data_IF_039799434745
#
_entry.id   IF_039799434745
#
_cell.length_a   1.000
_cell.length_b   1.000
_cell.length_c   1.000
_cell.angle_alpha   90.00
_cell.angle_beta   90.00
_cell.angle_gamma   90.00
#
_symmetry.space_group_name_H-M   'P 1'
#
loop_
_entity.id
_entity.type
_entity.pdbx_description
1 polymer ?
#
# COMPACT_ATOMS: atom_id res chain seq x y z
N UNK A 1 27.85 -9.99 14.57
CA UNK A 1 26.55 -9.31 15.46
C UNK A 1 26.79 -9.69 16.53
N UNK A 2 26.71 -8.90 17.91
CA UNK A 2 26.55 -9.18 19.26
C UNK A 2 25.00 -8.39 19.58
N UNK A 3 25.01 -9.20 20.72
CA UNK A 3 23.58 -8.76 21.04
C UNK A 3 23.71 -7.51 22.11
N UNK A 4 22.72 -6.86 22.51
CA UNK A 4 22.78 -5.90 23.57
C UNK A 4 23.06 -6.51 24.92
N UNK A 5 24.24 -5.67 25.36
CA UNK A 5 24.86 -6.28 26.96
C UNK A 5 24.16 -4.73 28.00
N UNK A 6 23.21 -4.13 28.16
CA UNK A 6 22.96 -3.21 28.37
C UNK A 6 21.31 -2.89 27.80
N UNK A 7 20.35 -2.19 28.72
CA UNK A 7 19.44 -1.73 28.04
C UNK A 7 19.89 0.00 27.11
N UNK A 8 18.66 -0.16 25.87
CA UNK A 8 19.17 0.87 25.33
C UNK A 8 17.70 1.60 25.19
N UNK A 9 17.77 3.12 25.17
CA UNK A 9 16.21 3.92 24.90
C UNK A 9 16.44 4.13 23.12
N UNK A 10 15.30 2.89 23.03
CA UNK A 10 15.02 2.68 21.06
C UNK A 10 14.53 3.82 20.85
N UNK A 11 14.82 4.73 19.93
CA UNK A 11 13.96 6.16 19.64
C UNK A 11 12.51 5.75 19.17
N UNK A 12 11.23 5.78 19.37
CA UNK A 12 10.08 5.86 18.83
C UNK A 12 9.68 6.81 18.30
N UNK A 13 9.34 6.45 16.43
CA UNK A 13 8.88 8.14 15.50
C UNK A 13 7.95 7.74 15.41
N UNK A 14 6.50 6.92 15.42
CA UNK A 14 5.47 6.69 14.43
C UNK A 14 4.23 6.04 15.71
N UNK A 15 4.60 6.12 17.32
CA UNK A 15 3.77 5.74 17.91
C UNK A 15 2.78 6.25 17.64
N UNK A 16 1.53 6.01 17.61
CA UNK A 16 -0.04 6.81 17.24
C UNK A 16 0.37 7.66 16.09
N UNK A 17 1.28 8.10 15.17
CA UNK A 17 1.24 8.66 14.10
C UNK A 17 0.37 7.46 13.18
N UNK A 18 -0.51 8.07 11.81
CA UNK A 18 -0.90 7.56 10.99
C UNK A 18 -0.47 7.95 9.19
N UNK A 19 0.39 8.92 9.69
CA UNK A 19 1.31 9.05 8.32
C UNK A 19 2.79 8.96 8.33
N UNK A 20 3.54 8.79 7.19
CA UNK A 20 4.75 9.07 6.54
C UNK A 20 4.88 9.73 5.17
N UNK A 21 6.15 10.36 5.34
CA UNK A 21 6.40 10.98 3.87
C UNK A 21 7.23 10.05 3.03
N UNK A 22 6.62 10.35 1.83
CA UNK A 22 7.82 9.47 0.84
C UNK A 22 8.02 10.38 -0.33
N UNK A 23 9.44 9.98 -0.74
CA UNK A 23 9.97 10.48 -2.16
C UNK A 23 9.05 10.37 -3.13
N UNK A 24 9.12 11.07 -3.91
CA UNK A 24 7.84 10.60 -5.02
C UNK A 24 8.94 10.45 -6.47
N UNK A 25 8.65 9.40 -7.10
CA UNK A 25 9.62 8.88 -8.57
C UNK A 25 9.38 10.36 -9.78
N UNK A 26 10.01 10.17 -9.93
CA UNK A 26 10.38 11.25 -11.25
C UNK A 26 8.89 10.95 -12.41
N UNK A 27 8.72 12.17 -12.57
CA UNK A 27 7.76 12.54 -13.89
C UNK A 27 6.53 11.52 -13.57
N UNK A 28 6.08 11.92 -12.20
CA UNK A 28 5.16 10.78 -11.38
C UNK A 28 3.70 11.98 -11.05
N UNK A 29 2.63 11.56 -11.26
CA UNK A 29 1.76 12.52 -10.25
C UNK A 29 0.99 11.27 -9.49
N UNK A 30 0.52 11.57 -7.97
CA UNK A 30 0.58 10.55 -7.64
C UNK A 30 -1.29 11.43 -6.82
N UNK A 31 -2.47 10.72 -7.03
CA UNK A 31 -3.78 11.75 -6.47
C UNK A 31 -4.14 11.14 -5.28
N UNK A 32 -4.49 12.23 -4.60
CA UNK A 32 -5.29 11.67 -3.00
C UNK A 32 -6.28 10.65 -3.48
N UNK A 33 -6.47 9.92 -2.31
CA UNK A 33 -7.08 8.91 -2.07
C UNK A 33 -6.64 7.46 -3.24
N UNK A 34 -5.20 7.78 -3.52
CA UNK A 34 -5.17 6.94 -4.14
C UNK A 34 -4.11 5.52 -3.10
N UNK A 35 -3.89 4.27 -3.41
CA UNK A 35 -2.89 3.67 -3.23
C UNK A 35 -1.57 4.05 -3.60
N UNK A 36 -0.79 4.38 -2.65
CA UNK A 36 0.94 4.45 -3.18
C UNK A 36 1.19 3.07 -2.83
N UNK A 37 2.31 3.28 -3.73
CA UNK A 37 3.09 1.85 -3.75
C UNK A 37 4.66 2.05 -3.46
N UNK A 38 5.92 1.15 -3.23
CA UNK A 38 7.09 2.02 -3.15
C UNK A 38 7.60 0.53 -4.10
N UNK A 39 8.75 0.76 -5.13
CA UNK A 39 9.40 0.08 -6.35
C UNK A 39 10.69 -0.57 -5.04
N UNK A 40 11.29 -1.19 -6.61
CA UNK A 40 12.93 -1.52 -5.86
C UNK A 40 13.90 -0.43 -5.29
N UNK A 41 13.42 0.89 -6.39
CA UNK A 41 13.69 2.33 -6.15
C UNK A 41 13.74 2.83 -5.18
N UNK A 42 12.51 2.65 -4.19
CA UNK A 42 12.08 3.30 -3.20
C UNK A 42 11.07 4.49 -2.97
N UNK A 43 11.44 4.65 -4.52
CA UNK A 43 10.45 6.39 -4.88
C UNK A 43 8.80 5.73 -4.62
N UNK A 44 7.82 6.59 -4.28
CA UNK A 44 6.70 6.52 -4.48
C UNK A 44 6.12 6.48 -6.08
N UNK A 45 4.78 5.69 -5.93
CA UNK A 45 4.50 5.97 -7.34
C UNK A 45 3.02 5.25 -7.05
N UNK A 46 1.98 5.78 -8.07
CA UNK A 46 0.53 5.58 -7.73
C UNK A 46 0.66 3.58 -7.73
N UNK A 47 -0.29 3.25 -7.14
CA UNK A 47 -0.44 1.51 -7.07
C UNK A 47 -1.06 1.14 -8.75
N UNK A 48 0.06 0.02 -8.66
CA UNK A 48 -0.82 -0.67 -10.32
C UNK A 48 -0.06 -2.46 -9.90
N UNK A 49 -0.93 -2.74 -10.88
CA UNK A 49 -0.96 -4.46 -11.27
C UNK A 49 0.39 -4.70 -11.39
N UNK A 50 1.52 -5.01 -10.50
CA UNK A 50 3.04 -5.21 -10.87
C UNK A 50 3.37 -6.26 -9.87
N UNK A 51 4.29 -6.90 -10.18
CA UNK A 51 5.26 -7.99 -8.91
C UNK A 51 5.78 -6.86 -7.85
N UNK A 52 6.24 -7.60 -7.29
CA UNK A 52 7.42 -6.83 -5.95
C UNK A 52 7.21 -4.93 -5.29
N UNK A 53 5.85 -5.29 -5.86
CA UNK A 53 5.49 -3.59 -4.88
C UNK A 53 5.46 -3.57 -3.52
N UNK A 54 5.55 -2.43 -2.91
CA UNK A 54 5.10 -2.82 -1.83
C UNK A 54 4.10 -1.24 -1.07
N UNK A 55 2.84 -1.66 -1.07
CA UNK A 55 1.66 -1.02 -0.45
C UNK A 55 2.17 -0.10 0.53
N UNK A 56 2.01 1.33 0.54
CA UNK A 56 2.35 2.07 1.28
C UNK A 56 1.43 3.17 2.39
N UNK A 57 0.38 2.64 1.67
CA UNK A 57 -0.94 3.14 1.88
C UNK A 57 -1.73 3.90 1.09
N UNK A 58 -2.16 5.23 1.70
CA UNK A 58 -3.49 6.19 0.86
C UNK A 58 -2.92 7.12 0.71
N UNK A 59 -2.84 8.10 -0.57
CA UNK A 59 -2.22 9.28 -0.56
C UNK A 59 -3.26 10.23 0.23
N UNK A 60 -2.59 11.38 1.06
CA UNK A 60 -3.27 12.07 1.82
C UNK A 60 -3.46 13.62 1.01
N UNK A 61 -2.85 13.76 -0.17
CA UNK A 61 -2.55 14.72 -1.26
C UNK A 61 -2.31 14.21 -2.55
N UNK A 62 -2.98 15.37 -3.20
CA UNK A 62 -2.24 15.32 -4.71
C UNK A 62 -1.10 15.58 -4.76
N UNK A 63 0.06 14.84 -5.41
CA UNK A 63 1.89 15.39 -5.77
C UNK A 63 1.94 15.22 -6.86
N UNK A 64 2.47 16.17 -7.77
CA UNK A 64 2.68 15.91 -9.11
C UNK A 64 4.27 16.51 -9.18
N UNK A 65 5.13 15.65 -9.45
CA UNK A 65 6.35 15.62 -9.29
C UNK A 65 7.15 16.14 -10.77
N UNK A 66 6.95 17.02 -11.18
CA UNK A 66 7.54 17.33 -12.91
C UNK A 66 9.21 16.73 -12.89
N UNK A 67 10.18 16.95 -11.56
CA UNK A 67 11.55 16.93 -11.31
C UNK A 67 11.83 14.96 -11.70
N UNK A 68 13.20 15.39 -11.48
CA UNK A 68 13.85 14.27 -10.74
C UNK A 68 13.54 13.19 -9.52
N UNK A 69 13.90 12.42 -9.50
CA UNK A 69 13.10 11.57 -8.63
C UNK A 69 13.41 12.12 -6.71
N UNK A 70 12.19 11.96 -5.96
CA UNK A 70 13.06 12.75 -4.71
C UNK A 70 12.36 14.01 -4.69
N UNK A 71 12.79 14.76 -5.70
CA UNK A 71 11.98 16.77 -6.11
C UNK A 71 11.02 16.74 -5.21
N UNK A 72 9.72 15.78 -5.24
CA UNK A 72 8.41 16.32 -4.24
C UNK A 72 8.40 15.21 -3.46
N UNK A 73 7.66 15.44 -2.58
CA UNK A 73 7.42 13.88 -1.66
C UNK A 73 5.83 14.12 -1.62
N UNK A 74 5.17 12.76 -0.73
CA UNK A 74 3.85 12.73 -0.81
C UNK A 74 3.63 11.93 0.76
N UNK A 75 2.44 12.76 1.45
CA UNK A 75 2.34 12.56 2.87
C UNK A 75 1.24 11.05 2.37
N UNK A 76 1.20 9.94 3.34
CA UNK A 76 1.00 9.01 3.28
C UNK A 76 0.46 7.91 4.58
N UNK A 77 -0.99 7.83 4.87
CA UNK A 77 -1.45 7.39 5.74
C UNK A 77 -1.71 5.95 5.70
N UNK A 78 -1.45 4.87 6.60
CA UNK A 78 -1.95 4.11 7.26
C UNK A 78 -3.12 4.39 8.03
N UNK A 79 -4.64 2.59 7.87
CA UNK A 79 -5.38 2.91 8.18
C UNK A 79 -6.16 1.90 7.56
N UNK A 80 -7.63 1.69 7.33
CA UNK A 80 -8.72 1.25 7.15
C UNK A 80 -9.09 1.85 5.57
N UNK A 81 -9.41 1.88 4.97
CA UNK A 81 -9.26 2.57 3.75
C UNK A 81 -10.79 1.70 3.00
N UNK A 82 -11.53 2.63 2.44
CA UNK A 82 -12.88 1.84 0.92
C UNK A 82 -11.81 2.13 -0.44
N UNK A 83 -11.48 0.93 -0.99
CA UNK A 83 -11.14 0.74 -2.38
C UNK A 83 -12.38 -0.07 -3.35
N UNK A 84 -12.23 0.62 -4.62
CA UNK A 84 -13.09 -0.31 -5.86
C UNK A 84 -12.56 -1.67 -5.32
N UNK A 85 -13.75 -2.68 -5.84
CA UNK A 85 -13.18 -3.89 -6.15
C UNK A 85 -13.49 -4.37 -7.37
N UNK A 86 -12.38 -5.03 -7.80
CA UNK A 86 -12.52 -5.41 -9.46
C UNK A 86 -13.56 -5.44 -9.78
N UNK A 87 -13.55 -4.93 -11.16
CA UNK A 87 -15.45 -5.69 -12.23
C UNK A 87 -14.90 -6.96 -12.71
N UNK A 88 -13.73 -7.74 -12.57
CA UNK A 88 -13.95 -9.08 -13.07
C UNK A 88 -14.34 -9.88 -12.27
N UNK A 89 -15.41 -10.61 -12.77
CA UNK A 89 -16.17 -11.53 -11.91
C UNK A 89 -15.11 -12.24 -11.12
N UNK A 90 -14.13 -13.25 -11.89
CA UNK A 90 -13.17 -14.27 -11.56
C UNK A 90 -12.22 -13.39 -10.30
N UNK A 91 -11.61 -12.14 -10.52
CA UNK A 91 -10.92 -11.09 -9.73
C UNK A 91 -11.67 -10.30 -8.57
N UNK A 92 -13.07 -10.56 -8.27
CA UNK A 92 -14.09 -10.09 -7.22
C UNK A 92 -13.64 -10.32 -6.10
N UNK A 93 -13.16 -9.54 -5.04
CA UNK A 93 -13.43 -10.05 -3.86
C UNK A 93 -14.41 -9.87 -3.21
N UNK A 94 -14.39 -11.46 -2.33
CA UNK A 94 -15.75 -11.89 -2.19
C UNK A 94 -15.46 -11.77 -0.32
N UNK A 95 -16.58 -12.59 0.51
CA UNK A 95 -16.76 -12.86 1.82
C UNK A 95 -16.10 -13.68 1.68
N UNK A 96 -15.62 -15.06 1.17
CA UNK A 96 -14.60 -15.58 2.02
C UNK A 96 -13.17 -15.35 1.89
N UNK A 97 -12.90 -14.10 1.02
CA UNK A 97 -11.35 -13.17 1.13
C UNK A 97 -11.09 -12.43 2.51
N UNK A 98 -12.58 -12.38 3.31
CA UNK A 98 -12.37 -11.63 4.46
C UNK A 98 -11.55 -11.70 5.23
N UNK A 99 -10.08 -10.99 6.29
CA UNK A 99 -9.15 -11.08 6.66
C UNK A 99 -8.51 -11.84 6.35
N UNK A 100 -7.72 -12.20 4.91
CA UNK A 100 -6.92 -12.34 4.31
C UNK A 100 -6.47 -11.48 3.04
N UNK A 101 -4.92 -11.78 2.50
CA UNK A 101 -4.98 -10.41 1.91
C UNK A 101 -5.88 -10.02 0.52
N UNK A 102 -5.45 -8.97 0.09
CA UNK A 102 -6.21 -8.66 -1.31
C UNK A 102 -4.66 -7.40 -2.14
N UNK A 103 -5.26 -7.36 -3.46
CA UNK A 103 -4.06 -7.26 -4.21
C UNK A 103 -4.03 -6.04 -4.92
N UNK A 104 -3.12 -5.19 -5.27
CA UNK A 104 -2.89 -3.95 -6.13
C UNK A 104 -3.75 -4.41 -7.26
N UNK A 105 -4.51 -3.97 -8.08
CA UNK A 105 -5.18 -4.00 -9.51
C UNK A 105 -4.65 -2.50 -9.84
N UNK A 106 -5.41 -1.53 -9.28
CA UNK A 106 -4.79 -0.31 -10.14
C UNK A 106 -4.87 0.48 -8.93
N UNK A 107 -4.39 1.92 -9.08
CA UNK A 107 -4.14 2.77 -7.76
C UNK A 107 -5.40 2.97 -6.97
N UNK A 108 -6.72 2.74 -7.12
CA UNK A 108 -7.53 2.71 -6.72
C UNK A 108 -8.55 1.39 -6.49
N UNK A 109 -7.89 0.43 -6.72
CA UNK A 109 -9.18 -0.84 -7.45
C UNK A 109 -8.06 -2.61 -6.49
N UNK A 110 -8.57 -2.99 -5.84
CA UNK A 110 -8.19 -3.77 -5.36
C UNK A 110 -8.68 -5.49 -5.92
N UNK A 111 -8.04 -6.47 -5.97
CA UNK A 111 -8.37 -7.56 -6.53
C UNK A 111 -7.78 -8.90 -5.89
N UNK A 112 -8.66 -10.15 -5.48
CA UNK A 112 -8.35 -11.10 -4.97
C UNK A 112 -7.24 -12.15 -5.86
N UNK A 113 -6.63 -11.77 -6.60
CA UNK A 113 -6.21 -12.86 -7.93
C UNK A 113 -4.62 -12.11 -7.50
N UNK A 114 -3.80 -12.70 -6.82
CA UNK A 114 -2.48 -12.96 -6.65
C UNK A 114 -1.58 -12.61 -7.65
N UNK A 115 -1.95 -13.41 -8.88
CA UNK A 115 -0.75 -13.89 -10.08
C UNK A 115 -0.35 -12.49 -10.57
N UNK A 116 0.71 -12.12 -10.63
CA UNK A 116 1.37 -10.89 -11.20
C UNK A 116 1.03 -9.60 -10.62
N UNK A 117 0.71 -9.19 -9.51
CA UNK A 117 0.21 -8.22 -8.38
C UNK A 117 0.85 -8.16 -7.23
N UNK A 118 0.79 -7.60 -6.44
CA UNK A 118 1.68 -7.08 -5.02
C UNK A 118 0.41 -6.85 -4.16
N UNK A 119 0.98 -7.49 -2.54
CA UNK A 119 -0.74 -7.39 -1.79
C UNK A 119 -0.79 -5.78 -1.06
N UNK A 120 -1.91 -5.09 -1.42
CA UNK A 120 -2.40 -4.17 -0.77
C UNK A 120 -2.97 -4.23 0.47
N UNK A 121 -2.97 -5.11 1.14
CA UNK A 121 -3.67 -5.16 2.49
C UNK A 121 -4.41 -6.21 2.83
N UNK A 122 -4.90 -6.19 3.79
CA UNK A 122 -5.38 -6.82 4.96
C UNK A 122 -7.39 -6.24 4.65
N UNK A 123 -8.10 -7.41 4.15
CA UNK A 123 -9.26 -7.30 3.87
C UNK A 123 -10.72 -7.48 4.89
N UNK A 124 -11.13 -6.15 5.07
CA UNK A 124 -11.84 -6.30 6.62
C UNK A 124 -13.25 -5.99 6.40
N UNK A 125 -13.89 -5.86 5.20
CA UNK A 125 -15.12 -5.96 5.10
C UNK A 125 -15.18 -5.85 3.36
N UNK A 126 -16.34 -6.32 2.79
CA UNK A 126 -16.47 -6.40 1.39
C UNK A 126 -18.65 -6.04 1.46
N UNK A 127 -18.50 -4.88 1.02
CA UNK A 127 -20.20 -4.86 0.61
C UNK A 127 -20.18 -3.86 -0.61
N UNK A 128 -21.25 -3.15 -1.04
CA UNK A 128 -21.55 -2.33 -2.67
C UNK A 128 -20.70 -1.50 -2.74
N UNK A 129 -20.26 -0.78 -1.37
CA UNK A 129 -19.37 0.43 -1.33
C UNK A 129 -17.71 -0.02 -2.03
N UNK A 130 -17.55 -0.89 -1.68
CA UNK A 130 -16.40 -1.70 -1.98
C UNK A 130 -15.62 -2.28 -1.26
N UNK A 131 -14.38 -2.25 -0.70
CA UNK A 131 -13.78 -3.51 0.04
C UNK A 131 -12.97 -2.61 0.99
N UNK A 132 -13.20 -3.05 2.28
CA UNK A 132 -12.28 -2.14 3.22
C UNK A 132 -11.26 -2.89 3.91
N UNK A 133 -10.20 -2.15 3.38
CA UNK A 133 -8.28 -2.47 3.22
C UNK A 133 -7.41 -1.89 4.36
N UNK A 134 -6.99 -3.27 4.96
CA UNK A 134 -6.25 -2.79 6.26
C UNK A 134 -4.92 -2.00 5.69
N UNK A 135 -4.44 -1.36 5.89
CA UNK A 135 -2.65 -1.44 5.23
C UNK A 135 -2.05 -0.46 6.10
N UNK A 136 -0.67 -0.91 6.38
CA UNK A 136 0.24 -0.42 7.41
C UNK A 136 1.55 -0.52 7.00
N UNK A 137 1.70 0.86 6.33
CA UNK A 137 3.29 1.41 5.68
C UNK A 137 3.89 -0.35 5.02
N UNK A 138 3.64 -0.86 4.42
CA UNK A 138 3.98 -1.75 3.26
C UNK A 138 3.92 -2.92 4.23
N UNK A 139 3.76 -2.92 5.71
CA UNK A 139 3.82 -4.70 6.04
C UNK A 139 2.29 -4.97 5.74
N UNK A 140 1.83 -6.47 5.38
CA UNK A 140 0.73 -6.78 4.79
C UNK A 140 0.49 -8.38 4.90
N UNK A 141 1.57 -8.17 5.99
CA UNK A 141 1.34 -9.76 6.28
C UNK A 141 2.73 -10.94 5.61
N UNK A 142 2.57 -12.07 5.88
CA UNK A 142 3.82 -13.06 5.05
C UNK A 142 3.06 -12.99 3.98
N UNK A 143 4.00 -12.45 2.95
CA UNK A 143 4.15 -12.93 1.25
C UNK A 143 3.06 -13.75 0.62
N UNK A 144 2.29 -14.00 0.08
CA UNK A 144 1.82 -15.28 -0.50
C UNK A 144 2.59 -15.77 -1.44
N UNK A 145 2.36 -17.21 -0.77
CA UNK A 145 3.10 -17.75 -1.94
C UNK A 145 3.07 -17.95 -3.14
N UNK A 146 4.34 -17.81 -3.94
CA UNK A 146 4.72 -17.45 -4.99
C UNK A 146 3.92 -18.54 -5.94
N UNK A 147 2.99 -18.61 -6.35
CA UNK A 147 2.52 -19.64 -7.40
C UNK A 147 1.92 -19.40 -8.35
#
# INVERSE_FOLDING_TARGET
MANLTAPRDTSEIANGATSIVLPVKAKTTIYQGSIVAIGADGYAIPGKKAASLKAAGRAEETVENTGSDGDAVVRVSRGVFVFDNSSTAANKVGIADVLGPCYIEDDHTVTKTATGASVAGLVVRVDDEGVAVEMGFGYAGPAAAAT
#
